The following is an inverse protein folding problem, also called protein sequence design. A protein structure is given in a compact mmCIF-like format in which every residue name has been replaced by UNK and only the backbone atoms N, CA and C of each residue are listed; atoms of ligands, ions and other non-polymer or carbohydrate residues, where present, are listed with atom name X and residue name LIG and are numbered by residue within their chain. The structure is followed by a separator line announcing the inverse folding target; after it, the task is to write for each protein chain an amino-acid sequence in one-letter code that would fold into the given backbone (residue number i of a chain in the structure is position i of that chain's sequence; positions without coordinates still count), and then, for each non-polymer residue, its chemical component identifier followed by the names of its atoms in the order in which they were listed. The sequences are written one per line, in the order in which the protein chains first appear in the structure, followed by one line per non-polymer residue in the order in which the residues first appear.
data_IF_146259968920
#
_entry.id   IF_146259968920
#
_cell.length_a   1.000
_cell.length_b   1.000
_cell.length_c   1.000
_cell.angle_alpha   90.00
_cell.angle_beta   90.00
_cell.angle_gamma   90.00
#
_symmetry.space_group_name_H-M   'P 1'
#
loop_
_entity.id
_entity.type
_entity.pdbx_description
1 polymer ?
#
# COMPACT_ATOMS: atom_id res chain seq x y z
N UNK A 1 -13.51 6.05 16.96
CA UNK A 1 -14.26 5.61 16.06
C UNK A 1 -14.16 5.88 14.45
N UNK A 2 -13.70 4.96 13.86
CA UNK A 2 -13.27 5.21 12.22
C UNK A 2 -14.04 6.36 11.44
N UNK A 3 -13.42 7.26 11.20
CA UNK A 3 -14.26 8.70 11.45
C UNK A 3 -15.21 8.78 10.08
N UNK A 4 -14.31 8.22 9.20
CA UNK A 4 -14.67 8.51 7.65
C UNK A 4 -15.88 7.33 7.13
N UNK A 5 -15.74 6.34 8.01
CA UNK A 5 -16.70 5.06 8.17
C UNK A 5 -18.25 5.18 8.57
N UNK A 6 -17.93 6.27 9.63
CA UNK A 6 -19.08 6.55 10.29
C UNK A 6 -19.98 5.16 11.59
N UNK A 7 -18.89 4.39 11.89
CA UNK A 7 -19.06 3.07 12.61
C UNK A 7 -18.19 3.02 13.19
N UNK A 8 -18.36 2.09 14.60
CA UNK A 8 -17.70 1.48 15.34
C UNK A 8 -16.75 0.72 15.07
N UNK A 9 -15.48 0.88 15.62
CA UNK A 9 -14.53 -0.76 15.09
C UNK A 9 -15.31 -2.10 15.14
N UNK A 10 -15.13 -2.81 13.90
CA UNK A 10 -15.45 -3.82 14.64
C UNK A 10 -15.69 -5.00 15.28
N UNK A 11 -14.59 -5.13 16.29
CA UNK A 11 -14.04 -5.79 17.46
C UNK A 11 -12.82 -4.57 18.04
N UNK A 12 -13.22 -4.06 19.28
CA UNK A 12 -12.11 -3.37 19.91
C UNK A 12 -11.55 -4.41 20.62
N UNK A 13 -11.77 -5.53 21.02
CA UNK A 13 -11.08 -6.89 21.93
C UNK A 13 -9.84 -6.99 20.82
N UNK A 14 -10.20 -7.67 19.45
CA UNK A 14 -9.36 -8.20 18.44
C UNK A 14 -8.45 -6.60 18.37
N UNK A 15 -8.84 -5.32 18.03
CA UNK A 15 -8.09 -4.21 18.44
C UNK A 15 -6.86 -4.42 19.64
N UNK A 16 -7.13 -4.60 20.84
CA UNK A 16 -6.59 -4.62 21.72
C UNK A 16 -5.56 -5.92 21.94
N UNK A 17 -6.09 -7.08 21.42
CA UNK A 17 -5.29 -8.27 21.59
C UNK A 17 -4.29 -8.13 20.54
N UNK A 18 -4.42 -8.01 19.05
CA UNK A 18 -3.40 -7.49 17.97
C UNK A 18 -2.31 -6.39 18.76
N UNK A 19 -2.39 -4.94 19.16
CA UNK A 19 -1.69 -4.63 19.93
C UNK A 19 -1.08 -5.24 20.92
N UNK A 20 -0.95 -5.62 21.93
CA UNK A 20 -0.57 -6.90 22.72
C UNK A 20 0.56 -7.33 21.73
N UNK A 21 -0.12 -8.27 21.19
CA UNK A 21 0.98 -9.39 20.10
C UNK A 21 1.52 -8.73 19.45
N UNK A 22 1.65 -7.31 18.89
CA UNK A 22 2.75 -6.74 18.32
C UNK A 22 3.83 -6.66 19.65
N UNK A 23 3.22 -5.70 20.70
CA UNK A 23 3.82 -5.51 21.82
C UNK A 23 5.41 -6.49 21.70
N UNK A 24 4.87 -8.12 21.51
CA UNK A 24 5.47 -9.05 22.42
C UNK A 24 6.39 -10.00 21.33
N UNK A 25 5.55 -9.78 20.15
CA UNK A 25 6.74 -10.26 18.99
C UNK A 25 6.88 -9.07 18.07
N UNK A 26 6.92 -7.97 18.37
CA UNK A 26 7.82 -6.80 17.10
C UNK A 26 9.24 -6.63 18.16
N UNK A 27 9.01 -7.07 19.42
CA UNK A 27 10.61 -6.15 20.51
C UNK A 27 11.82 -7.65 20.22
N UNK A 28 11.05 -8.72 20.13
CA UNK A 28 11.99 -9.86 19.72
C UNK A 28 12.80 -10.23 18.77
N UNK A 29 12.88 -9.48 17.51
CA UNK A 29 13.03 -9.68 16.26
C UNK A 29 14.12 -8.55 15.31
N UNK A 30 15.15 -8.05 16.13
CA UNK A 30 16.13 -7.63 15.56
C UNK A 30 17.16 -8.74 14.54
N UNK A 31 17.17 -9.27 15.25
CA UNK A 31 18.18 -10.97 14.63
C UNK A 31 17.97 -11.00 13.13
N UNK A 32 16.56 -10.57 12.55
CA UNK A 32 16.21 -10.88 11.06
C UNK A 32 17.44 -10.35 9.80
N UNK A 33 17.49 -9.06 10.57
CA UNK A 33 18.57 -8.05 10.46
C UNK A 33 19.93 -8.59 9.81
N UNK A 34 20.21 -9.69 10.76
CA UNK A 34 21.91 -10.20 10.62
C UNK A 34 21.71 -11.72 10.36
N UNK A 35 20.75 -12.15 9.76
CA UNK A 35 20.80 -13.69 9.30
C UNK A 35 22.43 -13.93 8.67
N UNK A 36 22.78 -13.30 7.45
CA UNK A 36 24.08 -13.37 6.97
C UNK A 36 25.48 -12.67 7.86
N UNK A 37 25.28 -12.67 9.24
CA UNK A 37 26.26 -12.93 9.85
C UNK A 37 26.30 -13.96 10.47
N UNK A 38 28.04 -14.24 11.30
CA UNK A 38 28.17 -15.21 11.80
C UNK A 38 27.69 -16.00 13.06
N UNK A 39 25.94 -16.00 12.84
CA UNK A 39 25.32 -16.42 14.26
C UNK A 39 24.91 -18.14 14.38
N UNK A 40 24.84 -18.77 14.95
CA UNK A 40 24.26 -19.90 15.77
C UNK A 40 23.18 -20.12 15.33
N UNK A 41 22.62 -21.62 13.94
CA UNK A 41 21.62 -21.48 13.19
C UNK A 41 20.58 -21.10 13.96
N UNK A 42 20.38 -21.84 15.13
CA UNK A 42 19.37 -22.60 16.17
C UNK A 42 18.72 -20.57 16.26
N UNK A 43 19.40 -19.84 16.10
CA UNK A 43 18.98 -18.90 16.76
C UNK A 43 18.58 -17.77 15.83
N UNK A 44 19.06 -18.21 14.26
CA UNK A 44 18.35 -17.62 13.15
C UNK A 44 17.34 -18.46 12.80
N UNK A 45 16.88 -19.71 13.13
CA UNK A 45 15.88 -20.16 12.64
C UNK A 45 14.72 -20.03 13.62
N UNK A 46 14.70 -19.58 15.17
CA UNK A 46 14.25 -19.14 15.92
C UNK A 46 13.65 -17.59 15.85
N UNK A 47 14.52 -17.22 15.00
CA UNK A 47 13.81 -15.57 14.58
C UNK A 47 13.51 -15.64 13.25
N UNK A 48 13.33 -16.44 12.24
CA UNK A 48 12.31 -16.93 11.54
C UNK A 48 11.06 -16.59 11.62
N UNK A 49 10.37 -17.85 12.81
CA UNK A 49 9.89 -18.36 13.04
C UNK A 49 9.04 -17.00 13.97
N UNK A 50 9.98 -16.24 14.66
CA UNK A 50 9.01 -15.10 16.11
C UNK A 50 8.74 -13.94 14.30
N UNK A 51 9.55 -14.28 13.32
CA UNK A 51 9.23 -12.71 12.24
C UNK A 51 7.93 -13.25 11.52
N UNK A 52 7.66 -14.43 11.35
CA UNK A 52 6.59 -14.69 10.59
C UNK A 52 5.21 -14.65 11.85
N UNK A 53 5.55 -14.72 12.96
CA UNK A 53 4.42 -14.74 14.25
C UNK A 53 3.94 -12.86 14.09
N UNK A 54 4.97 -12.20 13.72
CA UNK A 54 3.68 -10.94 13.50
C UNK A 54 3.13 -10.56 12.15
N UNK A 55 3.21 -11.94 11.39
CA UNK A 55 1.96 -11.62 10.46
C UNK A 55 0.52 -12.15 11.29
N UNK A 56 0.38 -12.61 12.03
CA UNK A 56 -0.94 -13.31 12.82
C UNK A 56 -0.98 -11.28 13.45
N UNK A 57 -0.83 -10.95 14.40
CA UNK A 57 -1.44 -9.51 14.81
C UNK A 57 -1.48 -8.70 13.35
N UNK A 58 -1.04 -8.58 12.58
CA UNK A 58 -1.12 -7.85 11.31
C UNK A 58 -2.23 -8.37 10.48
N UNK A 59 -2.61 -9.15 10.67
CA UNK A 59 -3.41 -9.91 9.84
C UNK A 59 -5.29 -9.45 10.73
N UNK A 60 -4.65 -9.75 11.55
CA UNK A 60 -5.93 -9.38 13.13
C UNK A 60 -6.47 -7.88 12.67
N UNK A 61 -5.42 -7.37 12.58
CA UNK A 61 -5.82 -5.62 12.43
C UNK A 61 -6.82 -5.66 11.11
N UNK A 62 -5.88 -5.92 9.90
CA UNK A 62 -6.40 -5.27 8.81
C UNK A 62 -7.56 -6.20 8.62
N UNK A 63 -8.14 -7.08 9.22
CA UNK A 63 -9.65 -7.99 9.09
C UNK A 63 -10.53 -6.97 9.85
N UNK A 64 -9.94 -6.51 10.92
CA UNK A 64 -10.79 -5.57 11.35
C UNK A 64 -11.32 -4.66 11.38
N UNK A 65 -10.09 -3.85 10.63
CA UNK A 65 -9.99 -2.36 9.76
C UNK A 65 -11.01 -2.88 8.79
N UNK A 66 -11.02 -4.17 7.88
CA UNK A 66 -11.88 -4.10 6.65
C UNK A 66 -13.16 -4.57 6.77
N UNK A 67 -13.50 -5.41 7.79
CA UNK A 67 -14.72 -5.55 8.68
C UNK A 67 -15.88 -3.96 8.93
N UNK A 68 -14.61 -3.56 9.26
CA UNK A 68 -15.35 -1.86 10.04
C UNK A 68 -15.74 -1.33 8.79
N UNK A 69 -14.63 -0.85 7.87
CA UNK A 69 -15.46 -0.91 6.32
C UNK A 69 -16.48 -1.39 6.15
N UNK A 70 -16.56 -2.20 5.71
CA UNK A 70 -17.62 -3.12 5.45
C UNK A 70 -19.19 -2.47 5.82
N UNK A 71 -19.71 -1.99 4.25
CA UNK A 71 -20.75 -1.47 4.26
C UNK A 71 -20.98 -0.40 4.95
N UNK A 72 -20.17 0.36 4.95
CA UNK A 72 -19.85 1.55 5.53
C UNK A 72 -19.76 2.83 4.17
N UNK A 73 -20.78 3.44 4.02
CA UNK A 73 -21.20 4.88 2.77
C UNK A 73 -20.04 5.48 2.66
N UNK A 74 -19.32 5.17 2.20
CA UNK A 74 -17.50 6.30 2.37
C UNK A 74 -17.38 6.94 0.68
N UNK A 75 -17.30 8.12 0.59
CA UNK A 75 -17.04 8.73 -0.24
C UNK A 75 -16.01 8.69 -0.82
N UNK A 76 -15.52 8.60 -2.37
CA UNK A 76 -13.81 8.48 -3.03
C UNK A 76 -13.72 9.92 -3.18
N UNK A 77 -12.81 10.14 -2.11
CA UNK A 77 -12.01 11.67 -2.26
C UNK A 77 -10.74 10.99 -2.03
N UNK A 78 -9.60 12.39 -1.81
CA UNK A 78 -8.24 11.79 -1.79
C UNK A 78 -8.00 11.57 -0.42
N UNK A 79 -8.58 11.73 0.98
CA UNK A 79 -8.39 10.91 1.67
C UNK A 79 -8.26 9.64 1.78
N UNK A 80 -9.72 9.13 1.66
CA UNK A 80 -10.37 7.71 1.54
C UNK A 80 -9.42 6.98 0.45
N UNK A 81 -8.60 7.47 -0.59
CA UNK A 81 -7.57 7.25 -1.79
C UNK A 81 -6.28 6.92 -0.84
N UNK A 82 -6.09 7.65 -0.41
CA UNK A 82 -4.42 7.54 0.17
C UNK A 82 -4.30 6.56 1.38
N UNK A 83 -5.92 6.27 2.40
CA UNK A 83 -5.83 5.39 2.90
C UNK A 83 -6.26 3.79 3.02
N UNK A 84 -6.63 3.93 1.70
CA UNK A 84 -6.87 2.59 0.90
C UNK A 84 -6.03 2.07 0.35
N UNK A 85 -4.60 2.94 -0.15
CA UNK A 85 -3.53 2.99 -0.51
C UNK A 85 -2.44 2.79 0.04
N UNK A 86 -2.55 3.23 1.94
CA UNK A 86 -1.64 2.90 2.91
C UNK A 86 -2.12 1.35 3.00
N UNK A 87 -3.04 0.72 3.27
CA UNK A 87 -3.60 -0.31 3.29
C UNK A 87 -3.24 -1.19 2.32
N UNK A 88 -3.55 -0.90 1.21
CA UNK A 88 -3.04 -1.98 0.56
C UNK A 88 -1.59 -2.26 0.16
N UNK A 89 -0.74 -1.02 0.08
CA UNK A 89 0.51 -1.14 -0.17
C UNK A 89 1.57 -1.97 1.02
N UNK A 90 0.33 -1.62 2.73
CA UNK A 90 1.25 -2.23 3.61
C UNK A 90 1.01 -3.81 3.84
N UNK A 91 0.03 -4.18 2.83
CA UNK A 91 0.16 -5.77 2.65
C UNK A 91 1.43 -6.07 1.41
N UNK A 92 1.09 -5.14 0.20
CA UNK A 92 2.21 -5.59 -0.55
C UNK A 92 3.83 -5.91 0.24
N UNK A 93 4.22 -4.64 0.36
CA UNK A 93 5.17 -4.80 1.46
C UNK A 93 5.14 -5.88 2.82
N UNK A 94 4.40 -6.08 3.19
CA UNK A 94 4.25 -7.08 4.43
C UNK A 94 4.58 -8.58 3.65
N UNK A 95 4.00 -8.87 2.13
CA UNK A 95 4.51 -9.92 1.96
C UNK A 95 5.76 -9.95 1.06
N UNK A 96 6.48 -8.88 0.43
CA UNK A 96 7.68 -8.89 0.13
C UNK A 96 8.83 -8.83 1.43
N UNK A 97 8.02 -8.94 2.94
CA UNK A 97 8.45 -9.01 4.48
C UNK A 97 9.17 -10.67 4.47
N UNK A 98 7.87 -11.28 3.78
CA UNK A 98 8.02 -12.33 4.34
C UNK A 98 9.16 -12.96 3.78
N UNK A 99 9.00 -12.77 2.46
CA UNK A 99 10.31 -13.18 1.64
C UNK A 99 11.89 -13.39 2.32
N UNK A 100 11.97 -11.80 3.10
CA UNK A 100 12.79 -10.83 3.54
C UNK A 100 13.10 -12.14 4.68
N UNK A 101 12.12 -12.36 5.93
CA UNK A 101 12.14 -13.29 6.62
C UNK A 101 12.31 -14.54 6.47
N UNK A 102 12.53 -15.56 5.23
CA UNK A 102 12.52 -16.48 4.81
C UNK A 102 14.66 -16.46 4.66
N UNK A 103 14.75 -17.50 5.40
CA UNK A 103 16.38 -17.44 5.99
C UNK A 103 17.62 -17.77 4.43
N UNK A 104 16.31 -18.40 3.31
CA UNK A 104 17.30 -19.26 2.15
C UNK A 104 16.89 -18.12 1.23
N UNK A 105 15.70 -17.63 1.05
CA UNK A 105 15.35 -16.39 0.54
C UNK A 105 16.14 -14.86 1.08
N UNK A 106 16.45 -14.79 2.01
CA UNK A 106 17.21 -13.47 2.63
C UNK A 106 18.59 -14.15 1.85
N UNK A 107 19.22 -15.15 2.16
CA UNK A 107 20.82 -15.52 1.73
C UNK A 107 21.32 -15.00 -0.03
N UNK A 108 20.29 -14.60 -0.83
CA UNK A 108 20.29 -14.56 -1.75
C UNK A 108 20.03 -12.89 -2.13
N UNK A 109 19.24 -12.43 -1.50
CA UNK A 109 18.51 -10.78 -1.77
C UNK A 109 19.64 -9.81 -0.61
N UNK A 110 19.95 -10.53 0.59
CA UNK A 110 20.18 -9.71 1.09
C UNK A 110 21.61 -8.75 1.31
N UNK A 111 21.03 -7.49 1.61
CA UNK A 111 22.12 -6.10 1.12
C UNK A 111 22.11 -6.19 -0.15
N UNK A 112 21.22 -6.87 -1.41
CA UNK A 112 20.66 -6.44 -2.62
C UNK A 112 19.61 -4.98 -2.71
N UNK A 113 19.47 -4.59 -4.11
CA UNK A 113 18.38 -3.34 -3.98
C UNK A 113 16.53 -4.27 -3.81
N UNK A 114 16.58 -5.46 -3.93
CA UNK A 114 15.71 -6.24 -2.96
C UNK A 114 15.07 -5.71 -1.80
N UNK A 115 16.41 -5.44 -0.44
CA UNK A 115 15.80 -4.94 0.47
C UNK A 115 15.66 -3.46 0.14
N UNK A 116 16.26 -3.08 -0.33
CA UNK A 116 15.45 -1.45 -0.21
C UNK A 116 14.52 -0.94 -0.81
N UNK A 117 14.01 -2.17 -1.96
CA UNK A 117 12.72 -1.99 -2.89
C UNK A 117 11.62 -2.06 -1.51
N UNK A 118 11.54 -3.60 -0.90
CA UNK A 118 11.00 -3.75 0.12
C UNK A 118 10.39 -2.84 1.30
N UNK A 119 11.54 -1.87 1.45
CA UNK A 119 11.77 -1.13 3.18
C UNK A 119 10.55 0.06 2.47
N UNK A 120 11.44 0.84 1.58
CA UNK A 120 10.35 1.79 0.80
C UNK A 120 8.91 1.04 0.17
N UNK A 121 8.73 0.05 0.16
CA UNK A 121 7.28 -0.59 -0.53
C UNK A 121 6.36 -0.38 0.82
N UNK A 122 6.98 -0.54 2.10
CA UNK A 122 6.58 0.03 3.67
C UNK A 122 6.30 1.10 3.52
N UNK A 123 7.14 2.12 3.52
CA UNK A 123 7.10 3.25 3.69
C UNK A 123 6.02 4.42 2.74
N UNK A 124 6.51 4.00 1.67
CA UNK A 124 6.55 5.01 0.31
C UNK A 124 4.40 4.41 0.15
N UNK A 125 4.34 3.41 0.31
CA UNK A 125 3.01 2.97 -0.21
C UNK A 125 1.97 2.59 1.02
N UNK A 126 2.77 2.90 2.11
CA UNK A 126 2.09 2.00 3.11
C UNK A 126 2.24 3.07 4.39
N UNK A 127 2.96 3.81 4.99
CA UNK A 127 3.11 4.40 6.00
C UNK A 127 2.67 6.34 5.56
N UNK A 128 3.98 6.49 4.61
CA UNK A 128 3.61 8.22 3.88
C UNK A 128 2.01 8.21 3.43
N UNK A 129 1.27 7.11 2.58
CA UNK A 129 -0.04 7.51 2.26
C UNK A 129 -1.01 7.23 3.79
N UNK A 130 -0.32 6.71 5.16
CA UNK A 130 -1.70 7.00 5.68
C UNK A 130 -0.83 8.15 6.61
N UNK A 131 -0.02 8.46 6.48
CA UNK A 131 0.38 10.02 7.03
C UNK A 131 -0.24 11.63 5.92
N UNK A 132 -0.33 10.89 4.68
CA UNK A 132 -0.94 12.13 3.83
C UNK A 132 -2.78 12.11 4.33
N UNK A 133 -3.55 11.04 4.26
CA UNK A 133 -4.33 11.11 4.45
C UNK A 133 -5.04 11.58 5.77
N UNK A 134 -3.89 11.68 6.74
CA UNK A 134 -4.17 12.81 8.17
C UNK A 134 -4.21 13.96 7.60
N UNK A 135 -2.88 13.92 6.67
CA UNK A 135 -2.73 15.82 6.71
C UNK A 135 -3.74 16.17 5.68
N UNK A 136 -4.26 15.70 4.96
CA UNK A 136 -5.27 16.29 4.01
C UNK A 136 -6.27 16.58 4.76
N UNK A 137 -6.64 15.46 5.49
CA UNK A 137 -7.75 16.11 6.94
C UNK A 137 -7.49 17.11 7.91
N UNK A 138 -6.41 17.26 8.63
CA UNK A 138 -5.43 18.02 9.58
C UNK A 138 -5.83 19.33 9.68
N UNK A 139 -5.36 19.37 8.10
CA UNK A 139 -4.29 20.68 7.62
C UNK A 139 -5.78 21.98 7.70
N UNK A 140 -6.61 21.69 7.27
CA UNK A 140 -7.87 21.74 7.17
C UNK A 140 -8.55 22.95 8.36
N UNK A 141 -8.12 21.59 9.54
CA UNK A 141 -9.01 21.67 10.56
C UNK A 141 -7.88 23.06 11.77
N UNK A 142 -6.68 22.86 11.35
CA UNK A 142 -5.70 23.45 11.88
C UNK A 142 -5.38 24.44 11.49
N UNK A 143 -5.34 25.10 9.96
CA UNK A 143 -5.63 26.35 9.24
C UNK A 143 -7.37 26.96 9.40
N UNK A 144 -8.17 26.47 9.60
CA UNK A 144 -9.01 26.94 9.87
C UNK A 144 -9.86 27.30 7.80
N UNK A 145 -8.57 26.70 6.74
CA UNK A 145 -8.91 26.60 5.77
C UNK A 145 -9.12 25.30 4.44
N UNK A 146 -10.30 25.64 3.72
CA UNK A 146 -10.48 24.67 2.34
C UNK A 146 -9.04 24.71 1.59
N UNK A 147 -8.85 23.46 1.25
CA UNK A 147 -8.03 23.20 0.27
C UNK A 147 -8.16 24.10 -1.01
N UNK A 148 -6.97 24.79 -1.74
CA UNK A 148 -6.86 26.01 -2.46
C UNK A 148 -7.61 25.32 -4.08
N UNK A 149 -7.14 24.25 -4.30
CA UNK A 149 -7.08 23.24 -5.54
C UNK A 149 -7.26 21.34 -4.90
N UNK A 150 -8.32 21.31 -5.51
CA UNK A 150 -8.81 19.67 -5.63
C UNK A 150 -8.21 19.03 -6.04
N UNK A 151 -7.82 19.45 -7.85
CA UNK A 151 -7.05 18.99 -8.97
C UNK A 151 -5.79 18.56 -8.41
N UNK A 152 -5.09 19.79 -7.97
CA UNK A 152 -3.85 19.56 -7.20
C UNK A 152 -3.68 18.40 -6.28
N UNK A 153 -4.84 18.26 -5.33
CA UNK A 153 -5.04 17.07 -4.73
C UNK A 153 -5.11 16.01 -4.91
N UNK A 154 -5.59 15.70 -6.35
CA UNK A 154 -5.59 14.43 -6.76
C UNK A 154 -4.36 14.18 -7.89
N UNK A 155 -4.24 15.45 -8.36
CA UNK A 155 -2.38 15.23 -9.12
C UNK A 155 -1.34 14.69 -8.44
N UNK A 156 -1.07 15.02 -6.69
CA UNK A 156 -0.48 14.64 -5.90
C UNK A 156 -0.94 13.07 -5.95
N UNK A 157 -1.84 12.81 -5.74
CA UNK A 157 -2.37 11.50 -5.44
C UNK A 157 -1.82 10.35 -6.10
N UNK A 158 -2.10 10.80 -7.31
CA UNK A 158 -2.25 10.10 -8.49
C UNK A 158 -0.73 10.08 -9.03
N UNK A 159 -0.17 11.06 -9.03
CA UNK A 159 1.27 11.16 -9.58
C UNK A 159 2.13 10.70 -7.89
N UNK A 160 1.79 10.99 -6.86
CA UNK A 160 2.83 9.90 -6.10
C UNK A 160 2.87 8.59 -5.93
N UNK A 161 0.98 8.01 -5.95
CA UNK A 161 1.55 6.35 -5.93
C UNK A 161 2.03 5.89 -7.55
N UNK A 162 1.75 6.44 -8.16
CA UNK A 162 2.70 5.87 -9.80
C UNK A 162 3.51 5.85 -9.65
N UNK A 163 4.41 7.28 -9.00
CA UNK A 163 6.25 7.55 -9.20
C UNK A 163 6.24 6.42 -8.01
N UNK A 164 5.86 6.18 -6.75
CA UNK A 164 6.57 5.49 -5.98
C UNK A 164 6.15 3.69 -6.31
N UNK A 165 5.10 3.60 -7.00
CA UNK A 165 5.41 2.00 -7.40
C UNK A 165 6.32 1.49 -8.47
N UNK A 166 6.44 2.27 -9.27
CA UNK A 166 7.43 2.43 -10.46
C UNK A 166 8.64 2.40 -9.65
N UNK A 167 9.03 3.34 -8.95
CA UNK A 167 10.42 3.18 -7.62
C UNK A 167 10.35 1.80 -7.09
N UNK A 168 9.28 1.47 -6.69
CA UNK A 168 9.74 -0.06 -5.79
C UNK A 168 9.72 -0.93 -6.88
N UNK A 169 9.39 -0.66 -8.04
CA UNK A 169 9.67 -2.33 -8.77
C UNK A 169 10.91 -2.09 -9.18
N UNK A 170 11.41 -0.87 -9.65
CA UNK A 170 13.00 -0.73 -10.08
C UNK A 170 14.04 -1.06 -9.25
N UNK A 171 14.01 -0.92 -7.99
CA UNK A 171 14.53 -1.59 -6.96
C UNK A 171 14.32 -2.97 -6.58
N UNK A 172 13.54 -3.44 -7.03
CA UNK A 172 12.96 -4.83 -6.16
C UNK A 172 13.68 -5.29 -8.03
N UNK A 173 13.50 -5.22 -9.10
CA UNK A 173 14.28 -5.75 -10.41
C UNK A 173 15.58 -5.89 -10.56
N UNK A 174 16.24 -4.45 -9.95
CA UNK A 174 17.45 -4.42 -9.58
C UNK A 174 18.37 -5.31 -8.21
N UNK A 175 17.34 -5.67 -7.43
CA UNK A 175 17.88 -6.45 -5.97
C UNK A 175 17.73 -8.20 -6.62
N UNK A 176 16.81 -8.51 -7.58
CA UNK A 176 16.55 -9.67 -7.80
C UNK A 176 17.61 -10.10 -8.64
N UNK A 177 18.01 -9.39 -9.74
CA UNK A 177 19.61 -9.05 -10.22
C UNK A 177 20.87 -9.05 -10.10
N UNK A 178 20.84 -8.81 -8.94
CA UNK A 178 21.78 -8.91 -7.88
C UNK A 178 23.19 -8.08 -7.54
N UNK A 179 22.02 -6.80 -8.03
CA UNK A 179 22.81 -5.41 -7.88
C UNK A 179 22.56 -4.79 -5.89
N UNK A 180 23.79 -4.52 -5.73
CA UNK A 180 24.17 -4.52 -4.17
C UNK A 180 23.48 -3.29 -3.82
N UNK A 181 23.37 -3.11 -2.90
CA UNK A 181 22.51 -1.66 -2.11
C UNK A 181 24.50 -0.86 -2.24
N UNK A 182 23.94 0.33 -2.72
CA UNK A 182 24.84 1.12 -2.19
C UNK A 182 26.47 0.96 -2.99
N UNK A 183 25.95 0.18 -3.95
CA UNK A 183 26.84 0.25 -5.23
C UNK A 183 27.34 1.76 -5.83
N UNK A 184 28.10 2.42 -6.42
CA UNK A 184 28.34 3.04 -7.36
C UNK A 184 28.60 3.07 -8.96
N UNK A 185 29.37 1.97 -9.20
CA UNK A 185 29.79 1.01 -10.44
C UNK A 185 28.78 -0.03 -10.31
N UNK A 186 27.19 0.03 -11.53
CA UNK A 186 26.73 -1.53 -11.99
C UNK A 186 27.09 -2.09 -13.06
N UNK A 187 26.88 -2.94 -13.55
CA UNK A 187 27.20 -3.77 -14.85
C UNK A 187 26.22 -2.54 -15.98
N UNK A 188 26.71 -2.01 -16.82
CA UNK A 188 25.51 -1.77 -17.58
C UNK A 188 25.16 -2.46 -19.21
N UNK A 189 24.15 -3.43 -18.28
CA UNK A 189 23.47 -4.28 -19.40
C UNK A 189 22.16 -4.00 -19.19
N UNK A 190 21.36 -4.31 -20.73
CA UNK A 190 20.24 -3.47 -20.86
C UNK A 190 18.27 -3.36 -19.50
N UNK A 191 18.78 -4.39 -18.95
CA UNK A 191 17.81 -4.69 -17.85
C UNK A 191 18.26 -4.25 -16.42
N UNK A 192 19.25 -3.93 -16.56
CA UNK A 192 19.95 -3.21 -15.23
C UNK A 192 19.76 -1.79 -15.51
N UNK A 193 19.89 -1.50 -16.47
CA UNK A 193 19.78 -0.14 -16.98
C UNK A 193 18.63 -0.06 -17.27
N UNK A 194 16.97 -0.60 -17.77
CA UNK A 194 15.77 0.04 -17.82
C UNK A 194 15.33 0.03 -16.00
N UNK A 195 15.36 -1.07 -15.11
CA UNK A 195 15.31 -0.71 -14.15
C UNK A 195 15.48 0.55 -13.45
N UNK A 196 16.98 0.65 -13.06
CA UNK A 196 17.93 2.31 -12.65
C UNK A 196 16.56 3.26 -12.84
N UNK A 197 16.37 3.02 -14.60
CA UNK A 197 15.79 4.33 -15.49
C UNK A 197 14.17 4.35 -15.05
N UNK A 198 13.63 3.38 -14.67
CA UNK A 198 12.11 3.40 -14.10
C UNK A 198 12.11 3.53 -12.35
N UNK A 199 12.85 3.12 -11.78
CA UNK A 199 13.18 3.58 -10.51
C UNK A 199 13.44 5.48 -10.46
N UNK A 200 14.11 5.69 -11.13
CA UNK A 200 14.41 7.17 -11.60
C UNK A 200 13.45 7.61 -11.78
N UNK A 201 12.63 7.64 -12.42
CA UNK A 201 11.89 8.24 -13.29
C UNK A 201 10.49 8.27 -12.45
N UNK A 202 10.40 7.14 -11.55
CA UNK A 202 9.42 6.89 -10.47
C UNK A 202 9.52 7.96 -9.58
N UNK A 203 10.85 7.89 -9.11
CA UNK A 203 11.38 9.07 -8.34
C UNK A 203 10.94 10.55 -8.09
N UNK A 204 11.11 10.83 -9.35
CA UNK A 204 10.72 12.52 -9.74
C UNK A 204 8.99 12.59 -10.01
N UNK A 205 8.37 11.57 -10.74
CA UNK A 205 6.94 11.76 -10.69
C UNK A 205 6.34 11.85 -9.17
N UNK A 206 6.95 10.87 -8.33
CA UNK A 206 6.39 11.01 -6.63
C UNK A 206 7.14 12.63 -5.89
N UNK A 207 8.19 12.86 -6.50
CA UNK A 207 8.72 14.00 -5.65
C UNK A 207 7.98 15.12 -6.50
N UNK A 208 7.54 15.38 -7.96
CA UNK A 208 7.22 16.45 -8.56
C UNK A 208 5.71 16.64 -7.92
N UNK A 209 4.87 15.45 -7.65
CA UNK A 209 3.73 15.13 -7.35
C UNK A 209 3.93 15.62 -6.09
N UNK A 210 4.97 15.20 -4.85
CA UNK A 210 4.96 15.65 -3.56
C UNK A 210 5.33 17.29 -3.00
N UNK A 211 5.80 18.06 -4.48
CA UNK A 211 5.84 19.29 -4.92
C UNK A 211 4.47 20.11 -5.03
N UNK A 212 3.89 19.47 -6.05
CA UNK A 212 2.47 20.21 -6.36
C UNK A 212 1.36 20.05 -4.88
N UNK A 213 1.61 19.14 -4.17
CA UNK A 213 1.52 19.16 -2.47
C UNK A 213 1.42 20.27 -1.46
N UNK A 214 2.63 20.43 -1.55
CA UNK A 214 3.36 21.46 -0.71
C UNK A 214 3.03 23.10 -1.40
N UNK A 215 3.10 23.18 -2.74
CA UNK A 215 2.39 24.17 -3.80
C UNK A 215 0.77 24.95 -3.28
N UNK A 216 0.24 23.63 -2.95
CA UNK A 216 -1.28 23.54 -2.96
C UNK A 216 -1.34 24.03 -1.34
N UNK A 217 -0.55 23.52 -0.30
CA UNK A 217 -0.63 23.59 0.68
C UNK A 217 -0.25 25.47 1.07
N UNK A 218 0.84 25.64 0.22
CA UNK A 218 1.50 27.35 0.63
C UNK A 218 -0.04 28.01 -0.08
N UNK A 219 -0.62 27.88 -1.11
CA UNK A 219 -1.85 28.51 -1.37
C UNK A 219 -2.84 28.06 -0.62
N UNK A 220 -3.05 26.99 -0.19
CA UNK A 220 -4.19 27.07 0.99
C UNK A 220 -4.07 28.19 1.74
N UNK A 221 -2.74 28.25 2.90
CA UNK A 221 -2.40 29.07 3.65
C UNK A 221 -2.86 31.04 3.47
N UNK A 222 -1.95 31.18 2.09
CA UNK A 222 -2.19 32.53 1.43
C UNK A 222 -4.13 32.69 1.05
N UNK A 223 -4.14 31.76 -0.17
CA UNK A 223 -6.12 32.11 -0.60
C UNK A 223 -6.57 31.08 -0.68
N UNK A 224 -6.42 30.27 1.07
CA UNK A 224 -7.35 28.95 0.66
C UNK A 224 -8.79 29.82 1.14
N UNK A 225 -10.08 29.30 0.99
CA UNK A 225 -11.56 30.27 1.53
C UNK A 225 -11.39 29.63 3.45
N UNK A 226 -12.10 30.29 3.93
CA UNK A 226 -12.49 29.84 5.35
C UNK A 226 -13.39 28.91 5.59
N UNK A 227 -12.80 27.69 6.24
CA UNK A 227 -14.05 26.71 6.24
C UNK A 227 -14.58 26.87 7.43
N UNK A 228 -16.16 27.15 7.08
CA UNK A 228 -17.14 27.46 8.16
C UNK A 228 -17.41 26.38 8.90
N UNK A 229 -16.67 26.48 9.80
CA UNK A 229 -16.26 24.83 11.27
C UNK A 229 -17.36 25.09 12.27
N UNK A 230 -17.78 26.41 12.41
CA UNK A 230 -18.46 27.00 13.77
C UNK A 230 -19.86 25.95 13.91
N UNK A 231 -19.91 25.38 14.69
CA UNK A 231 -21.35 24.44 15.17
C UNK A 231 -21.15 23.07 14.76
N UNK A 232 -20.46 22.54 14.18
CA UNK A 232 -19.98 21.05 13.87
C UNK A 232 -19.76 20.39 14.61
N UNK A 233 -20.06 19.52 15.02
CA UNK A 233 -19.33 17.82 15.29
C UNK A 233 -18.13 17.56 14.84
N UNK A 234 -16.90 17.04 15.44
CA UNK A 234 -16.12 16.75 15.02
C UNK A 234 -16.26 15.56 13.81
N UNK A 235 -17.40 14.54 13.55
CA UNK A 235 -17.33 14.11 12.37
C UNK A 235 -18.00 14.48 11.32
N UNK A 236 -19.06 15.36 11.67
CA UNK A 236 -19.54 16.10 10.85
C UNK A 236 -18.15 17.23 10.07
N UNK A 237 -17.46 17.87 10.90
CA UNK A 237 -16.34 18.46 10.10
C UNK A 237 -15.24 17.15 9.21
N UNK A 238 -14.46 16.53 9.60
CA UNK A 238 -14.60 15.46 9.04
C UNK A 238 -15.30 15.26 7.43
N UNK A 239 -16.45 14.71 7.65
CA UNK A 239 -17.06 14.64 6.51
C UNK A 239 -16.91 15.81 5.31
N UNK A 240 -17.50 17.26 5.88
CA UNK A 240 -17.25 18.74 5.05
C UNK A 240 -16.12 18.74 4.67
N UNK A 241 -14.57 18.14 5.26
CA UNK A 241 -13.51 18.57 3.94
C UNK A 241 -13.66 17.21 3.25
N UNK A 242 -13.79 15.63 3.47
CA UNK A 242 -13.97 14.90 3.09
C UNK A 242 -14.28 15.12 1.76
N UNK A 243 -15.75 15.68 1.87
CA UNK A 243 -16.79 15.83 0.63
C UNK A 243 -15.86 16.53 -0.41
N UNK A 244 -15.27 18.18 0.23
CA UNK A 244 -14.51 19.22 -0.64
C UNK A 244 -13.63 18.34 -1.53
N UNK A 245 -12.79 17.43 -1.15
CA UNK A 245 -11.83 16.20 -1.96
C UNK A 245 -12.36 15.47 -2.59
N UNK A 246 -13.59 15.16 -3.13
CA UNK A 246 -14.55 14.26 -3.78
C UNK A 246 -14.04 14.49 -5.11
N UNK A 247 -13.91 13.42 -5.79
CA UNK A 247 -13.56 13.58 -7.31
C UNK A 247 -13.84 14.17 -8.21
N UNK A 248 -15.31 14.16 -7.80
CA UNK A 248 -16.29 14.79 -8.94
C UNK A 248 -15.99 16.38 -9.10
N UNK A 249 -15.20 16.86 -8.10
CA UNK A 249 -14.99 18.27 -7.41
C UNK A 249 -13.36 18.53 -8.33
N UNK A 250 -13.11 17.86 -8.44
CA UNK A 250 -11.62 17.54 -9.20
C UNK A 250 -11.88 18.39 -10.48
N UNK A 251 -12.82 18.49 -11.18
CA UNK A 251 -13.21 18.86 -12.57
C UNK A 251 -12.35 18.46 -13.55
N UNK A 252 -12.18 16.88 -13.35
CA UNK A 252 -11.43 16.11 -14.35
C UNK A 252 -12.67 15.73 -15.28
N UNK A 253 -12.87 16.30 -17.21
CA UNK A 253 -13.99 15.63 -17.99
C UNK A 253 -13.37 14.56 -18.38
N UNK A 254 -13.87 13.95 -18.06
CA UNK A 254 -13.76 12.08 -18.66
C UNK A 254 -14.63 11.60 -19.87
N UNK A 255 -15.38 12.83 -20.15
CA UNK A 255 -15.94 12.95 -21.77
C UNK A 255 -15.50 12.50 -22.92
N UNK A 256 -14.23 12.56 -22.97
CA UNK A 256 -13.20 12.07 -23.91
C UNK A 256 -12.42 11.24 -23.88
N UNK A 257 -13.06 9.92 -22.72
CA UNK A 257 -12.72 8.99 -22.16
C UNK A 257 -13.25 8.10 -22.32
N UNK A 258 -14.21 7.75 -23.29
CA UNK A 258 -15.22 6.38 -23.74
C UNK A 258 -14.43 4.92 -23.10
N UNK A 259 -14.40 4.96 -22.10
CA UNK A 259 -14.25 3.26 -21.99
C UNK A 259 -15.59 2.69 -21.88
N UNK A 260 -15.65 1.96 -23.36
CA UNK A 260 -16.71 1.37 -23.28
C UNK A 260 -16.88 0.05 -22.48
N UNK A 261 -17.33 0.10 -21.73
CA UNK A 261 -17.83 -1.19 -20.41
C UNK A 261 -18.79 -1.69 -20.97
N UNK A 262 -19.56 -2.18 -21.89
CA UNK A 262 -20.84 -2.78 -22.33
C UNK A 262 -21.83 -3.65 -21.03
N UNK A 263 -22.85 -3.40 -20.87
CA UNK A 263 -23.48 -3.24 -19.82
C UNK A 263 -23.60 -4.94 -19.23
N UNK A 264 -23.30 -5.06 -18.41
CA UNK A 264 -23.26 -6.31 -17.75
C UNK A 264 -23.93 -6.05 -16.82
N UNK A 265 -25.98 -6.25 -16.76
CA UNK A 265 -26.68 -6.67 -15.85
C UNK A 265 -25.76 -7.31 -14.79
N UNK A 266 -25.61 -6.66 -13.70
CA UNK A 266 -25.36 -7.46 -12.35
C UNK A 266 -26.42 -8.08 -11.68
N UNK A 267 -26.95 -9.43 -12.32
CA UNK A 267 -27.84 -9.77 -11.35
C UNK A 267 -27.72 -10.55 -9.71
N UNK A 268 -28.44 -10.86 -9.09
CA UNK A 268 -28.05 -10.94 -7.41
C UNK A 268 -26.97 -12.12 -7.05
N UNK A 269 -26.08 -12.92 -8.04
CA UNK A 269 -25.36 -14.17 -7.95
C UNK A 269 -24.00 -13.18 -8.31
N UNK A 270 -23.74 -12.48 -9.25
CA UNK A 270 -22.46 -11.33 -9.12
C UNK A 270 -22.23 -10.85 -7.91
N UNK A 271 -23.02 -10.74 -6.77
CA UNK A 271 -23.09 -10.25 -5.48
C UNK A 271 -22.03 -10.99 -4.81
N UNK A 272 -22.10 -12.45 -4.65
CA UNK A 272 -21.31 -13.28 -3.75
C UNK A 272 -19.75 -13.57 -4.92
N UNK A 273 -20.11 -13.32 -6.12
CA UNK A 273 -18.55 -13.20 -6.87
C UNK A 273 -17.64 -12.09 -6.66
N UNK A 274 -18.33 -11.25 -6.39
CA UNK A 274 -16.81 -10.36 -5.92
C UNK A 274 -16.53 -10.38 -4.58
N UNK A 275 -17.14 -10.56 -3.46
CA UNK A 275 -16.25 -11.31 -2.31
C UNK A 275 -15.86 -12.49 -2.55
N UNK A 276 -16.43 -13.16 -3.59
CA UNK A 276 -15.26 -14.31 -3.69
C UNK A 276 -13.46 -14.30 -5.03
N UNK A 277 -14.07 -13.18 -5.35
CA UNK A 277 -12.75 -12.99 -6.34
C UNK A 277 -12.20 -12.04 -5.38
N UNK A 278 -12.49 -11.47 -4.05
CA UNK A 278 -11.90 -10.94 -2.98
C UNK A 278 -11.04 -11.49 -2.14
N UNK A 279 -11.88 -13.12 -1.72
CA UNK A 279 -11.33 -13.96 -1.50
C UNK A 279 -10.31 -15.08 -1.97
N UNK A 280 -10.61 -15.37 -3.16
CA UNK A 280 -9.88 -15.83 -4.25
C UNK A 280 -8.49 -15.37 -4.80
N UNK A 281 -8.61 -13.82 -4.74
CA UNK A 281 -7.28 -13.17 -5.03
C UNK A 281 -6.51 -13.33 -3.88
N UNK A 282 -7.17 -13.12 -2.50
CA UNK A 282 -5.98 -13.51 -1.14
C UNK A 282 -6.03 -15.02 -1.07
N UNK A 283 -6.15 -15.99 -1.85
CA UNK A 283 -5.84 -17.08 -1.56
C UNK A 283 -4.79 -17.73 -3.08
N UNK A 284 -5.21 -16.95 -3.75
CA UNK A 284 -3.79 -16.44 -4.52
C UNK A 284 -2.39 -15.62 -3.95
N UNK A 285 -2.97 -14.92 -3.23
CA UNK A 285 -1.83 -14.19 -2.69
C UNK A 285 -0.88 -15.39 -1.71
N UNK A 286 -1.70 -16.07 -1.40
CA UNK A 286 -1.07 -16.96 0.17
C UNK A 286 -0.67 -18.47 -1.46
N UNK A 287 -1.46 -18.76 -2.40
CA UNK A 287 -0.84 -20.33 -3.22
C UNK A 287 0.39 -19.20 -4.01
N UNK A 288 0.68 -17.94 -4.20
CA UNK A 288 1.85 -17.27 -4.92
C UNK A 288 3.17 -17.62 -3.69
N UNK A 289 2.77 -17.37 -2.55
CA UNK A 289 3.83 -17.79 -1.21
C UNK A 289 4.89 -19.55 -2.31
N UNK A 290 4.08 -20.65 -2.43
CA UNK A 290 3.80 -22.21 -2.88
C UNK A 290 5.23 -21.90 -4.49
N UNK A 291 5.61 -20.96 -5.25
CA UNK A 291 6.21 -21.47 -5.98
C UNK A 291 7.13 -20.91 -5.87
N UNK A 292 7.28 -19.29 -4.78
CA UNK A 292 8.10 -18.73 -4.40
C UNK A 292 8.96 -19.33 -3.21
N UNK A 293 8.23 -20.42 -2.34
CA UNK A 293 9.38 -21.25 -1.54
C UNK A 293 10.03 -22.57 -2.40
N UNK A 294 9.48 -22.91 -4.01
CA UNK A 294 9.79 -23.80 -4.74
C UNK A 294 11.16 -23.20 -5.82
N UNK A 295 10.69 -21.84 -6.03
CA UNK A 295 12.42 -20.97 -6.99
C UNK A 295 13.42 -21.68 -5.99
N UNK A 296 13.39 -21.23 -4.84
CA UNK A 296 15.00 -21.71 -4.11
C UNK A 296 16.17 -20.63 -4.56
N UNK A 297 16.05 -20.35 -5.65
CA UNK A 297 17.46 -19.44 -6.25
C UNK A 297 16.36 -18.24 -7.05
N UNK A 298 15.68 -16.99 -6.60
CA UNK A 298 14.89 -16.47 -6.93
C UNK A 298 15.49 -15.06 -8.00
N UNK A 299 17.54 -15.45 -8.47
CA UNK A 299 17.68 -14.89 -9.28
C UNK A 299 18.21 -14.84 -10.68
N UNK A 300 17.10 -15.86 -10.95
CA UNK A 300 16.96 -16.29 -12.56
C UNK A 300 15.97 -15.80 -13.32
N UNK A 301 15.47 -14.95 -13.93
CA UNK A 301 14.54 -14.41 -14.38
C UNK A 301 14.25 -15.40 -16.22
N UNK A 302 14.97 -16.75 -16.11
CA UNK A 302 14.49 -17.80 -16.69
C UNK A 302 13.38 -18.45 -16.18
N UNK A 303 13.42 -18.54 -14.75
CA UNK A 303 12.82 -19.74 -14.17
C UNK A 303 11.39 -19.34 -14.25
N UNK A 304 10.03 -20.20 -14.57
CA UNK A 304 8.75 -19.80 -14.92
C UNK A 304 8.14 -19.78 -13.70
N UNK A 305 8.86 -20.78 -12.57
CA UNK A 305 8.31 -20.60 -11.00
C UNK A 305 8.26 -19.07 -10.56
N UNK A 306 9.48 -18.46 -10.66
CA UNK A 306 9.43 -16.80 -10.43
C UNK A 306 8.62 -16.10 -10.97
N UNK A 307 8.25 -15.78 -12.14
CA UNK A 307 7.02 -15.49 -13.13
C UNK A 307 5.50 -16.24 -12.55
N UNK A 308 5.76 -17.30 -12.25
CA UNK A 308 3.97 -17.63 -11.34
C UNK A 308 4.10 -17.48 -10.37
N UNK A 309 4.88 -17.07 -9.31
CA UNK A 309 4.92 -16.11 -8.00
C UNK A 309 4.62 -14.98 -8.20
N UNK A 310 5.06 -14.32 -9.14
CA UNK A 310 5.11 -12.64 -9.22
C UNK A 310 3.80 -12.44 -10.08
N UNK A 311 3.83 -13.12 -10.94
CA UNK A 311 2.31 -13.33 -11.84
C UNK A 311 0.86 -13.45 -10.97
N UNK A 312 0.71 -14.85 -9.60
CA UNK A 312 0.01 -15.26 -8.72
C UNK A 312 -0.44 -14.00 -8.13
N UNK A 313 0.60 -13.22 -7.35
CA UNK A 313 0.94 -12.31 -6.31
C UNK A 313 0.05 -11.07 -6.91
N UNK A 314 0.60 -10.75 -7.97
CA UNK A 314 -0.10 -9.68 -8.59
C UNK A 314 -1.38 -9.70 -9.16
N UNK A 315 -1.36 -10.67 -9.48
CA UNK A 315 -2.62 -11.31 -9.80
C UNK A 315 -3.95 -11.54 -8.82
N UNK A 316 -3.22 -12.08 -7.77
CA UNK A 316 -4.15 -11.92 -6.30
C UNK A 316 -4.36 -10.86 -5.88
N UNK A 317 -3.65 -10.07 -5.43
CA UNK A 317 -3.74 -8.34 -5.24
C UNK A 317 -4.56 -7.97 -6.29
N UNK A 318 -4.68 -7.57 -7.71
CA UNK A 318 -5.49 -6.97 -8.39
C UNK A 318 -6.93 -7.59 -8.19
N UNK A 319 -6.80 -9.05 -7.92
CA UNK A 319 -8.29 -9.59 -7.90
C UNK A 319 -9.02 -9.08 -6.40
N UNK A 320 -8.17 -9.40 -5.74
CA UNK A 320 -8.46 -8.78 -3.87
C UNK A 320 -9.08 -7.11 -4.06
N UNK A 321 -7.66 -6.42 -3.96
CA UNK A 321 -8.68 -5.24 -4.36
C UNK A 321 -9.45 -4.80 -5.18
N UNK A 322 -9.56 -5.14 -6.30
CA UNK A 322 -11.23 -5.16 -7.25
C UNK A 322 -12.05 -5.59 -6.53
N UNK A 323 -11.75 -7.06 -6.17
CA UNK A 323 -13.28 -7.59 -5.72
C UNK A 323 -13.47 -7.09 -4.39
N UNK A 324 -12.61 -6.83 -3.20
CA UNK A 324 -13.08 -6.25 -1.85
C UNK A 324 -13.70 -4.89 -2.25
N UNK A 325 -12.84 -3.68 -3.22
CA UNK A 325 -13.61 -2.68 -3.48
C UNK A 325 -15.01 -2.31 -4.30
N UNK A 326 -15.30 -3.39 -5.28
CA UNK A 326 -16.62 -4.02 -5.61
C UNK A 326 -17.92 -4.33 -4.58
N UNK A 327 -17.20 -5.05 -3.94
CA UNK A 327 -17.91 -6.19 -2.93
C UNK A 327 -18.35 -4.77 -1.71
N UNK A 328 -17.82 -4.17 -1.52
CA UNK A 328 -17.80 -3.34 -0.68
C UNK A 328 -19.01 -2.15 -0.86
N UNK A 329 -19.01 -1.82 -2.26
CA UNK A 329 -20.43 -1.17 -2.73
C UNK A 329 -21.30 -1.78 -3.11
N UNK A 330 -21.88 -3.11 -2.57
CA UNK A 330 -22.60 -4.17 -3.06
C UNK A 330 -23.78 -4.20 -1.70
N UNK A 331 -23.01 -3.91 -0.40
CA UNK A 331 -24.49 -3.97 0.95
C UNK A 331 -24.48 -2.40 1.25
#
# INVERSE_FOLDING_TARGET
APTLANKPLYSDKMARVAAVLYLIFSNNIPIHHLYMVNLPVVLKVLQEILTYAVTVPTFMTFLNLWATAKGANVSWNVITAFTATAFAGSIFAGVTGISNATISVDSIVHNSDWVVGHFHAMILIGIVPAAMAVLYFMLPMMTGRSWYSIKAAWIHFWGYLFGSVLLIIGFELLGLDGILRRAEIVPRVPYVINAENLATVGALIAELATLVWFLNLVMTLIKGRVLKAEGLSLGQLINTVAMQLDWNNAGFSLKNIEIKFTHLKATKRALAGWWGLAILGALLIIISAIPLIMVGDASNPSNPLEWAWISLLTLGIIVSAVGALKGAKTI
#
